data_IF_925200401081
#
_entry.id   IF_925200401081
#
_cell.length_a   1.000
_cell.length_b   1.000
_cell.length_c   1.000
_cell.angle_alpha   90.00
_cell.angle_beta   90.00
_cell.angle_gamma   90.00
#
_symmetry.space_group_name_H-M   'P 1'
#
loop_
_entity.id
_entity.type
_entity.pdbx_description
1 polymer ?
#
# COMPACT_ATOMS: atom_id res chain seq x y z
N UNK A 1 -20.12 -31.19 -7.39
CA UNK A 1 -19.80 -30.35 -7.32
C UNK A 1 -18.33 -30.66 -6.03
N UNK A 2 -17.47 -29.62 -6.30
CA UNK A 2 -16.12 -29.79 -5.53
C UNK A 2 -16.16 -28.66 -4.48
N UNK A 3 -16.59 -29.52 -3.58
CA UNK A 3 -15.98 -28.91 -2.16
C UNK A 3 -14.68 -28.24 -1.33
N UNK A 4 -14.32 -27.45 -1.99
CA UNK A 4 -12.57 -26.82 -1.63
C UNK A 4 -12.98 -26.58 -0.28
N UNK A 5 -12.08 -27.21 0.83
CA UNK A 5 -12.45 -26.44 2.33
C UNK A 5 -10.70 -25.95 2.41
N UNK A 6 -11.04 -25.38 2.86
CA UNK A 6 -9.53 -24.09 3.31
C UNK A 6 -9.49 -24.50 5.06
N UNK A 7 -8.51 -25.41 4.75
CA UNK A 7 -7.67 -26.40 6.47
C UNK A 7 -7.44 -25.36 7.32
N UNK A 8 -7.14 -23.87 7.38
CA UNK A 8 -7.22 -23.01 8.77
C UNK A 8 -8.53 -23.02 9.15
N UNK A 9 -9.73 -23.18 8.74
CA UNK A 9 -10.84 -22.77 9.20
C UNK A 9 -12.06 -24.11 9.72
N UNK A 10 -11.44 -24.87 9.10
CA UNK A 10 -12.55 -26.34 8.80
C UNK A 10 -13.80 -26.42 8.27
N UNK A 11 -14.48 -24.88 7.85
CA UNK A 11 -15.36 -24.52 6.90
C UNK A 11 -15.44 -24.91 5.48
N UNK A 12 -16.41 -25.08 5.06
CA UNK A 12 -16.98 -25.29 3.87
C UNK A 12 -16.66 -24.17 3.12
N UNK A 13 -16.04 -23.99 1.48
CA UNK A 13 -16.82 -22.59 0.86
C UNK A 13 -17.76 -23.19 0.00
N UNK A 14 -18.72 -21.86 0.26
CA UNK A 14 -20.34 -22.39 -0.26
C UNK A 14 -20.10 -20.70 -0.91
N UNK A 15 -21.83 -20.47 -1.50
CA UNK A 15 -21.89 -19.46 -2.45
C UNK A 15 -22.44 -18.36 -1.67
N UNK A 16 -22.77 -18.70 -0.20
CA UNK A 16 -22.62 -17.67 0.83
C UNK A 16 -21.48 -17.15 1.44
N UNK A 17 -20.64 -17.34 1.79
CA UNK A 17 -19.17 -17.88 1.95
C UNK A 17 -18.46 -18.20 1.09
N UNK A 18 -17.89 -17.16 -0.18
CA UNK A 18 -16.96 -17.51 -1.01
C UNK A 18 -15.35 -17.76 -0.68
N UNK A 19 -14.46 -18.27 -1.79
CA UNK A 19 -13.65 -18.99 -1.92
C UNK A 19 -12.75 -17.43 -2.37
N UNK A 20 -11.55 -17.22 -2.31
CA UNK A 20 -10.31 -16.74 -2.63
C UNK A 20 -9.05 -17.65 -2.84
N UNK A 21 -8.70 -17.68 -4.17
CA UNK A 21 -7.79 -18.30 -4.38
C UNK A 21 -6.07 -17.66 -4.85
N UNK A 22 -5.19 -18.06 -3.95
CA UNK A 22 -4.24 -17.51 -4.52
C UNK A 22 -3.54 -18.00 -5.88
N UNK A 23 -2.47 -16.82 -6.54
CA UNK A 23 -2.37 -16.99 -8.22
C UNK A 23 -0.82 -17.77 -8.17
N UNK A 24 -0.30 -18.12 -7.09
CA UNK A 24 0.84 -18.56 -6.84
C UNK A 24 0.64 -19.79 -6.59
N UNK A 25 0.29 -20.12 -4.90
CA UNK A 25 0.24 -21.84 -4.63
C UNK A 25 -1.76 -22.44 -5.32
N UNK A 26 -2.20 -22.02 -5.85
CA UNK A 26 -3.94 -22.45 -5.58
C UNK A 26 -4.52 -22.59 -4.28
N UNK A 27 -4.08 -22.06 -3.25
CA UNK A 27 -4.33 -22.47 -1.95
C UNK A 27 -5.51 -21.56 -2.11
N UNK A 28 -7.02 -22.30 -1.56
CA UNK A 28 -8.01 -21.59 -1.70
C UNK A 28 -8.47 -21.13 -0.46
N UNK A 29 -8.85 -19.83 0.30
CA UNK A 29 -9.14 -19.54 1.31
C UNK A 29 -10.64 -18.91 1.30
N UNK A 30 -11.16 -18.62 2.97
CA UNK A 30 -12.48 -17.67 2.94
C UNK A 30 -12.35 -16.65 2.07
N UNK A 31 -12.98 -15.60 0.89
CA UNK A 31 -12.87 -14.33 0.96
C UNK A 31 -13.87 -13.73 2.43
N UNK A 32 -13.51 -14.05 3.35
CA UNK A 32 -13.41 -13.19 4.97
C UNK A 32 -11.99 -12.60 5.68
N UNK A 33 -12.49 -11.99 6.27
CA UNK A 33 -11.20 -10.94 6.72
C UNK A 33 -10.38 -11.33 7.56
N UNK A 34 -11.18 -12.27 8.59
CA UNK A 34 -10.05 -13.47 9.50
C UNK A 34 -9.44 -14.14 8.77
N UNK A 35 -9.92 -15.16 7.00
CA UNK A 35 -9.19 -15.89 6.40
C UNK A 35 -8.34 -15.43 5.90
N UNK A 36 -8.76 -14.54 4.68
CA UNK A 36 -7.80 -13.68 3.79
C UNK A 36 -6.64 -12.44 4.49
N UNK A 37 -6.90 -12.34 5.56
CA UNK A 37 -6.66 -10.95 6.40
C UNK A 37 -6.81 -9.67 5.18
N UNK A 38 -7.78 -9.34 4.71
CA UNK A 38 -7.73 -8.59 3.87
C UNK A 38 -9.08 -7.64 4.57
N UNK A 39 -9.18 -6.60 4.25
CA UNK A 39 -9.87 -5.60 4.77
C UNK A 39 -11.58 -5.65 4.09
N UNK A 40 -12.46 -5.06 4.26
CA UNK A 40 -13.76 -4.93 3.34
C UNK A 40 -13.79 -4.81 2.16
N UNK A 41 -13.01 -3.37 1.67
CA UNK A 41 -12.83 -2.92 1.08
C UNK A 41 -12.01 -3.35 -0.01
N UNK A 42 -11.20 -4.07 0.59
CA UNK A 42 -9.98 -4.65 -0.48
C UNK A 42 -10.84 -6.33 -1.28
N UNK A 43 -11.28 -6.82 -0.38
CA UNK A 43 -12.17 -7.94 -0.83
C UNK A 43 -13.26 -7.67 -2.06
N UNK A 44 -14.19 -6.44 -1.62
CA UNK A 44 -15.03 -5.55 -2.65
C UNK A 44 -14.16 -5.01 -3.80
N UNK A 45 -12.99 -4.64 -3.50
CA UNK A 45 -12.01 -4.54 -4.74
C UNK A 45 -11.84 -5.48 -5.89
N UNK A 46 -11.06 -6.76 -5.00
CA UNK A 46 -11.20 -7.83 -5.79
C UNK A 46 -12.39 -8.54 -6.73
N UNK A 47 -13.50 -8.36 -5.78
CA UNK A 47 -14.60 -9.25 -6.56
C UNK A 47 -14.93 -8.07 -7.59
N UNK A 48 -14.80 -6.95 -7.34
CA UNK A 48 -15.55 -6.11 -8.42
C UNK A 48 -14.33 -5.94 -9.61
N UNK A 49 -13.41 -6.10 -9.85
CA UNK A 49 -12.04 -6.31 -10.88
C UNK A 49 -11.41 -7.19 -11.17
N UNK A 50 -11.94 -7.82 -12.54
CA UNK A 50 -11.36 -8.99 -13.29
C UNK A 50 -9.93 -9.17 -13.43
N UNK A 51 -8.74 -8.15 -13.35
CA UNK A 51 -7.75 -7.99 -13.45
C UNK A 51 -6.83 -8.33 -12.46
N UNK A 52 -7.18 -8.55 -11.01
CA UNK A 52 -6.35 -8.18 -9.58
C UNK A 52 -6.46 -9.52 -9.51
N UNK A 53 -5.35 -9.67 -9.19
CA UNK A 53 -5.01 -11.08 -8.59
C UNK A 53 -4.81 -10.88 -7.20
N UNK A 54 -5.26 -12.40 -6.39
CA UNK A 54 -4.82 -12.36 -4.70
C UNK A 54 -3.74 -13.32 -4.63
N UNK A 55 -2.53 -12.91 -3.87
CA UNK A 55 -2.11 -13.53 -3.17
C UNK A 55 -1.66 -14.24 -1.60
N UNK A 56 -1.64 -15.29 -0.90
CA UNK A 56 -1.77 -15.56 0.02
C UNK A 56 -0.45 -14.52 0.57
N UNK A 57 -0.49 -14.81 2.33
CA UNK A 57 0.39 -14.13 2.72
C UNK A 57 1.81 -15.15 3.00
N UNK A 58 1.50 -16.34 2.64
CA UNK A 58 3.20 -17.21 2.25
C UNK A 58 4.05 -16.84 1.40
N UNK A 59 2.91 -16.85 -0.34
CA UNK A 59 3.51 -16.31 -1.00
C UNK A 59 4.25 -15.07 -1.09
N UNK A 60 3.45 -14.24 -0.91
CA UNK A 60 3.94 -12.94 -0.50
C UNK A 60 5.04 -12.55 0.56
N UNK A 61 5.41 -13.09 1.81
CA UNK A 61 6.39 -13.03 2.25
C UNK A 61 7.80 -14.15 1.51
N UNK A 62 7.25 -15.06 0.89
CA UNK A 62 8.35 -15.86 -0.23
C UNK A 62 8.59 -15.07 -1.75
N UNK A 63 8.24 -14.13 -1.86
CA UNK A 63 8.81 -13.04 -2.80
C UNK A 63 9.62 -12.76 -2.36
N UNK A 64 10.81 -12.70 -3.03
CA UNK A 64 12.16 -12.60 -2.96
C UNK A 64 11.76 -10.96 -3.16
N UNK A 65 11.80 -9.99 -2.31
CA UNK A 65 11.38 -8.50 -2.41
C UNK A 65 13.04 -7.91 -2.75
N UNK A 66 13.48 -8.93 -3.79
CA UNK A 66 14.44 -7.55 -4.12
C UNK A 66 13.27 -5.82 -4.70
N UNK A 67 13.38 -4.94 -3.58
CA UNK A 67 13.00 -3.93 -3.74
C UNK A 67 14.61 -3.07 -4.16
N UNK A 68 14.42 -3.30 -5.82
CA UNK A 68 15.06 -2.40 -5.98
C UNK A 68 15.36 -0.65 -5.72
N UNK A 69 14.42 -0.46 -4.56
CA UNK A 69 14.74 0.75 -3.89
C UNK A 69 14.62 0.46 -2.43
N UNK A 70 15.85 0.96 -2.12
CA UNK A 70 16.26 0.82 -0.31
C UNK A 70 15.63 2.00 -0.09
N UNK A 71 15.10 1.74 1.51
CA UNK A 71 14.67 3.29 2.07
C UNK A 71 15.14 2.53 3.69
N UNK A 72 16.26 3.35 4.18
CA UNK A 72 16.22 3.43 5.58
C UNK A 72 15.25 3.87 6.08
N UNK A 73 15.52 3.15 7.32
CA UNK A 73 14.45 3.44 8.20
C UNK A 73 14.85 4.42 9.19
N UNK A 74 14.44 5.61 9.17
CA UNK A 74 14.46 6.80 10.33
C UNK A 74 13.73 6.99 11.33
N UNK A 75 13.78 5.84 12.70
CA UNK A 75 13.13 6.15 13.54
C UNK A 75 13.79 7.36 14.46
N UNK A 76 12.87 8.43 14.30
CA UNK A 76 12.77 9.51 15.57
C UNK A 76 11.67 10.57 15.06
N UNK A 77 10.69 10.41 15.53
CA UNK A 77 9.32 11.57 15.80
C UNK A 77 9.00 12.57 15.33
N UNK A 78 7.85 13.57 15.26
CA UNK A 78 7.38 13.76 14.71
C UNK A 78 7.39 15.50 13.82
N UNK A 79 6.57 15.24 12.71
CA UNK A 79 5.93 16.79 12.48
C UNK A 79 5.81 16.60 11.04
N UNK A 80 4.43 17.26 10.30
CA UNK A 80 4.26 18.27 9.25
C UNK A 80 5.17 17.95 7.96
N UNK A 81 4.72 16.50 7.09
CA UNK A 81 5.40 16.39 6.19
C UNK A 81 4.64 17.78 4.79
N UNK A 82 4.92 18.53 5.05
CA UNK A 82 5.14 20.05 3.88
C UNK A 82 5.49 19.48 2.70
N UNK A 83 5.03 19.03 1.68
CA UNK A 83 5.86 18.39 0.37
C UNK A 83 6.40 19.58 -0.15
N UNK A 84 7.44 18.91 -0.88
CA UNK A 84 9.34 19.33 -1.29
C UNK A 84 8.93 20.42 -1.92
N UNK A 85 8.33 20.91 -2.53
CA UNK A 85 8.38 22.39 -3.18
C UNK A 85 7.97 23.58 -2.56
N UNK A 86 7.55 23.58 -1.79
CA UNK A 86 7.42 24.46 -0.47
C UNK A 86 8.42 25.02 -0.50
N UNK A 87 9.79 24.00 0.06
CA UNK A 87 10.54 24.27 0.58
C UNK A 87 11.94 25.37 -0.43
N UNK A 88 11.70 24.45 -2.04
CA UNK A 88 12.14 25.28 -2.71
C UNK A 88 11.85 26.72 -3.19
N UNK A 89 10.70 26.62 -3.49
CA UNK A 89 9.16 28.19 -3.89
C UNK A 89 10.21 29.15 -2.38
N UNK A 90 10.24 28.71 -1.03
CA UNK A 90 10.57 29.76 -0.24
C UNK A 90 11.58 30.11 0.13
N UNK A 91 13.23 29.45 -0.55
CA UNK A 91 14.18 29.69 -0.63
C UNK A 91 13.90 30.63 -1.80
N UNK A 92 13.38 30.45 -2.96
CA UNK A 92 13.34 31.20 -3.76
C UNK A 92 12.88 32.83 -3.64
N UNK A 93 11.81 32.67 -2.68
CA UNK A 93 10.79 34.21 -2.06
C UNK A 93 12.47 35.00 -1.07
N UNK A 94 12.91 34.04 -0.55
CA UNK A 94 14.00 34.83 0.50
C UNK A 94 15.05 35.62 -0.35
N UNK A 95 15.39 34.70 -1.38
CA UNK A 95 16.42 35.21 -2.33
C UNK A 95 16.05 36.71 -3.30
N UNK A 96 14.58 36.78 -4.19
CA UNK A 96 14.36 38.37 -4.26
C UNK A 96 14.15 39.05 -3.00
N UNK A 97 13.53 38.82 -1.95
CA UNK A 97 12.81 39.77 -0.91
C UNK A 97 14.45 40.45 0.05
N UNK A 98 15.48 39.52 -0.63
CA UNK A 98 17.02 40.27 -0.32
C UNK A 98 17.97 41.06 -1.44
N UNK A 99 17.31 41.17 -2.25
CA UNK A 99 17.61 41.96 -3.65
C UNK A 99 17.14 42.88 -3.80
N UNK A 100 15.76 43.52 -3.42
CA UNK A 100 14.78 44.52 -3.55
C UNK A 100 15.54 45.63 -2.12
N UNK A 101 15.95 45.00 -1.19
CA UNK A 101 16.52 45.35 -0.06
C UNK A 101 17.85 46.45 -0.40
N UNK A 102 18.56 46.00 -1.24
CA UNK A 102 19.74 46.49 -1.56
C UNK A 102 19.88 47.72 -2.46
N UNK A 103 18.81 47.30 -3.23
CA UNK A 103 18.60 48.39 -4.49
C UNK A 103 18.09 50.05 -3.78
N UNK A 104 17.21 49.80 -3.05
CA UNK A 104 16.63 50.82 -2.22
C UNK A 104 17.58 51.50 -1.14
N UNK A 105 18.98 51.44 -0.95
CA UNK A 105 19.87 51.93 -0.23
C UNK A 105 20.92 53.09 -1.00
N UNK A 106 20.93 52.82 -2.17
CA UNK A 106 21.57 53.47 -2.82
C UNK A 106 20.90 54.39 -3.79
N UNK A 107 19.87 55.22 -3.44
CA UNK A 107 19.75 56.61 -3.86
C UNK A 107 19.55 57.44 -2.85
#
# INVERSE_FOLDING_TARGET
>A
MVLKKYVNCNRNITKKNPGLECSRCEKTVHATNTCAKLSVKQLAALQASDGLEWCCNDCFKNISRRSSFFRPDDTEEPSETVPFDVQRFHLMLKKLSRKSLRASKRL
#
